data_IF_699384341228
#
_entry.id   IF_699384341228
#
_cell.length_a   1.000
_cell.length_b   1.000
_cell.length_c   1.000
_cell.angle_alpha   90.00
_cell.angle_beta   90.00
_cell.angle_gamma   90.00
#
_symmetry.space_group_name_H-M   'P 1'
#
loop_
_entity.id
_entity.type
_entity.pdbx_description
1 polymer ?
#
# COMPACT_ATOMS: atom_id res chain seq x y z
N UNK A 1 -2.41 -23.95 -5.68
CA UNK A 1 -3.24 -24.03 -7.00
C UNK A 1 -3.09 -21.85 -7.26
N UNK A 2 -2.30 -21.59 -8.44
CA UNK A 2 -2.38 -20.49 -8.90
C UNK A 2 -4.18 -20.15 -9.63
N UNK A 3 -4.25 -18.73 -9.30
CA UNK A 3 -5.63 -17.97 -9.71
C UNK A 3 -5.16 -16.82 -10.40
N UNK A 4 -5.39 -16.90 -11.79
CA UNK A 4 -5.24 -15.37 -12.39
C UNK A 4 -6.96 -14.52 -12.83
N UNK A 5 -6.82 -13.60 -11.95
CA UNK A 5 -7.84 -12.84 -12.17
C UNK A 5 -7.43 -11.66 -12.60
N UNK A 6 -8.47 -11.47 -13.44
CA UNK A 6 -8.34 -9.77 -14.30
C UNK A 6 -9.38 -9.47 -14.56
N UNK A 7 -9.13 -7.95 -15.27
CA UNK A 7 -10.00 -6.94 -15.28
C UNK A 7 -11.97 -7.25 -17.02
N UNK A 8 -10.71 -7.75 -17.77
CA UNK A 8 -11.49 -8.18 -18.95
C UNK A 8 -12.99 -9.18 -18.90
N UNK A 9 -13.16 -9.80 -17.22
CA UNK A 9 -14.48 -11.08 -16.92
C UNK A 9 -14.89 -10.13 -15.74
N UNK A 10 -14.26 -9.39 -14.59
CA UNK A 10 -15.19 -8.77 -13.50
C UNK A 10 -13.73 -8.77 -12.31
N UNK A 11 -13.12 -7.80 -12.46
CA UNK A 11 -12.45 -7.64 -11.14
C UNK A 11 -12.75 -5.90 -10.50
N UNK A 12 -14.03 -5.33 -10.28
CA UNK A 12 -13.78 -3.75 -9.89
C UNK A 12 -13.21 -3.49 -8.30
N UNK A 13 -13.36 -2.45 -8.32
CA UNK A 13 -13.13 -2.21 -6.96
C UNK A 13 -13.40 -3.19 -5.25
N UNK A 14 -14.95 -3.51 -5.61
CA UNK A 14 -15.08 -4.41 -4.75
C UNK A 14 -14.37 -5.69 -4.32
N UNK A 15 -14.66 -6.50 -5.60
CA UNK A 15 -13.11 -7.30 -5.44
C UNK A 15 -12.17 -7.05 -5.08
N UNK A 16 -11.16 -6.32 -5.68
CA UNK A 16 -10.19 -5.81 -5.03
C UNK A 16 -10.07 -5.46 -3.68
N UNK A 17 -11.23 -4.88 -3.10
CA UNK A 17 -11.31 -4.74 -1.97
C UNK A 17 -11.36 -6.08 -1.00
N UNK A 18 -12.13 -6.93 -1.58
CA UNK A 18 -12.67 -8.30 -0.28
C UNK A 18 -10.85 -9.24 -0.85
N UNK A 19 -10.41 -8.96 -1.83
CA UNK A 19 -8.91 -9.34 -2.63
C UNK A 19 -8.24 -9.12 -1.10
N UNK A 20 -7.84 -7.75 -1.44
CA UNK A 20 -6.88 -7.40 -0.37
C UNK A 20 -7.16 -7.53 1.15
N UNK A 21 -8.79 -7.96 1.82
CA UNK A 21 -9.08 -7.75 3.20
C UNK A 21 -8.29 -9.16 3.53
N UNK A 22 -8.64 -10.03 2.53
CA UNK A 22 -8.44 -11.48 2.84
C UNK A 22 -6.84 -11.94 2.40
N UNK A 23 -6.28 -11.32 1.85
CA UNK A 23 -4.61 -11.56 1.70
C UNK A 23 -3.59 -11.68 2.81
N UNK A 24 -2.90 -12.37 2.72
CA UNK A 24 -1.67 -12.22 3.65
C UNK A 24 -0.77 -11.23 3.17
N UNK A 25 0.06 -11.47 2.11
CA UNK A 25 0.54 -10.16 1.07
C UNK A 25 -0.18 -9.19 0.19
N UNK A 26 0.70 -8.01 0.10
CA UNK A 26 0.21 -7.50 -1.18
C UNK A 26 1.19 -7.54 -1.79
N UNK A 27 1.33 -7.83 -3.24
CA UNK A 27 2.73 -7.54 -4.24
C UNK A 27 2.22 -6.16 -4.98
N UNK A 28 2.45 -5.23 -4.85
CA UNK A 28 2.93 -4.03 -6.15
C UNK A 28 4.51 -3.58 -6.72
N UNK A 29 4.71 -4.77 -7.46
CA UNK A 29 6.17 -4.40 -8.16
C UNK A 29 6.01 -3.65 -9.72
N UNK A 30 5.58 -2.73 -9.98
CA UNK A 30 5.06 -1.94 -10.68
C UNK A 30 6.98 -1.42 -10.86
N UNK A 31 7.27 -1.33 -12.53
CA UNK A 31 8.47 -0.63 -12.80
C UNK A 31 8.65 0.66 -12.60
N UNK A 32 6.98 1.52 -12.69
CA UNK A 32 6.46 3.04 -12.79
C UNK A 32 5.71 3.22 -12.26
N UNK A 33 5.28 4.00 -11.59
CA UNK A 33 4.08 4.03 -11.02
C UNK A 33 3.99 5.65 -10.23
N UNK A 34 2.55 6.07 -10.16
CA UNK A 34 2.61 7.86 -10.17
C UNK A 34 2.38 7.85 -8.37
N UNK A 35 1.53 7.51 -7.59
CA UNK A 35 1.11 6.82 -6.25
C UNK A 35 0.88 5.65 -6.41
N UNK A 36 -0.34 5.36 -6.45
CA UNK A 36 -0.62 3.35 -6.72
C UNK A 36 -1.23 3.26 -5.24
N UNK A 37 -3.09 3.95 -5.63
CA UNK A 37 -3.76 3.75 -4.40
C UNK A 37 -3.81 2.75 -3.88
N UNK A 38 -3.73 1.53 -4.75
CA UNK A 38 -3.74 0.46 -4.17
C UNK A 38 -2.78 -0.19 -3.08
N UNK A 39 -1.64 0.38 -2.99
CA UNK A 39 -0.57 0.13 -2.36
C UNK A 39 -1.16 0.88 -0.70
N UNK A 40 -1.70 2.44 -0.45
CA UNK A 40 -2.49 2.75 0.00
C UNK A 40 -3.48 1.93 1.37
N UNK A 41 -4.57 0.98 -0.19
CA UNK A 41 -5.29 0.92 0.01
C UNK A 41 -5.08 -0.53 0.71
N UNK A 42 -4.31 -1.26 0.36
CA UNK A 42 -3.47 -2.13 1.42
C UNK A 42 -2.99 -1.88 2.87
N UNK A 43 -2.31 -1.52 2.64
CA UNK A 43 -2.00 -0.66 4.03
C UNK A 43 -3.02 -0.16 4.76
N UNK A 44 -4.27 0.68 4.39
CA UNK A 44 -5.24 1.04 5.15
C UNK A 44 -6.06 -0.18 5.82
N UNK A 45 -5.90 -1.43 4.70
CA UNK A 45 -6.78 -2.88 5.46
C UNK A 45 -5.47 -3.26 6.51
N UNK A 46 -4.66 -2.95 6.80
CA UNK A 46 -3.62 -3.60 7.57
C UNK A 46 -2.77 -4.42 6.91
N UNK A 47 -2.58 -4.57 5.60
CA UNK A 47 -1.96 -5.77 4.69
C UNK A 47 -0.40 -5.06 4.54
N UNK A 48 0.57 -5.83 4.83
CA UNK A 48 1.88 -5.61 4.53
C UNK A 48 2.15 -5.53 3.10
N UNK A 49 2.76 -4.68 2.33
CA UNK A 49 2.77 -4.35 0.90
C UNK A 49 4.19 -4.66 0.70
N UNK A 50 4.62 -5.55 -0.37
CA UNK A 50 6.06 -5.70 -1.09
C UNK A 50 5.57 -5.02 -2.51
N UNK A 51 6.31 -3.66 -1.95
CA UNK A 51 6.12 -2.35 -3.27
C UNK A 51 7.61 -2.35 -4.50
N UNK A 52 7.45 -2.56 -5.41
CA UNK A 52 9.01 -1.28 -6.06
C UNK A 52 9.02 -0.39 -5.67
N UNK A 53 10.32 -0.16 -5.39
CA UNK A 53 11.54 1.19 -5.23
C UNK A 53 11.33 2.09 -6.08
N UNK A 54 9.78 2.77 -7.11
CA UNK A 54 9.88 3.54 -7.98
C UNK A 54 9.04 4.35 -7.54
N UNK A 55 8.97 5.74 -8.06
CA UNK A 55 7.60 6.48 -8.24
C UNK A 55 7.42 7.08 -6.67
N UNK A 56 5.82 7.28 -6.96
CA UNK A 56 5.64 7.72 -5.51
C UNK A 56 4.94 6.52 -4.37
N UNK A 57 5.91 4.74 -4.64
CA UNK A 57 5.84 3.65 -3.71
C UNK A 57 6.54 4.54 -2.69
N UNK A 58 7.56 4.22 -2.58
CA UNK A 58 8.41 4.83 -1.36
C UNK A 58 7.46 5.75 -0.38
N UNK A 59 6.83 7.26 -0.77
CA UNK A 59 6.21 7.96 0.31
C UNK A 59 5.19 7.21 0.21
N UNK A 60 4.77 6.04 0.74
CA UNK A 60 3.43 5.15 1.47
C UNK A 60 3.95 4.57 2.33
N UNK A 61 5.49 3.62 1.59
CA UNK A 61 5.70 2.44 2.61
C UNK A 61 6.96 2.83 3.27
N UNK A 62 7.06 2.51 4.21
CA UNK A 62 8.04 2.67 5.16
C UNK A 62 8.96 1.33 5.21
N UNK A 63 9.84 1.16 4.29
CA UNK A 63 10.65 -0.10 4.41
C UNK A 63 11.28 -0.64 5.64
N UNK A 64 10.88 -1.86 5.72
CA UNK A 64 10.92 -2.58 7.11
C UNK A 64 9.65 -2.43 8.32
N UNK A 65 9.21 -1.44 8.03
CA UNK A 65 7.98 -1.14 9.08
C UNK A 65 6.79 -1.40 8.83
N UNK A 66 6.05 -0.90 7.63
CA UNK A 66 4.71 -0.97 7.03
C UNK A 66 4.91 -1.64 6.00
N UNK A 67 6.25 -2.56 5.18
CA UNK A 67 6.19 -2.89 3.93
C UNK A 67 7.62 -2.80 3.81
N UNK A 68 7.46 -3.51 2.80
CA UNK A 68 9.12 -3.90 2.00
C UNK A 68 9.16 -2.56 0.29
N UNK A 69 9.93 -2.39 0.65
CA UNK A 69 10.65 -1.80 -1.04
C UNK A 69 11.75 -3.05 -1.73
N UNK A 70 11.41 -2.97 -3.08
CA UNK A 70 12.13 -3.77 -3.52
C UNK A 70 12.54 -3.00 -4.52
N UNK A 71 13.71 -4.20 -5.31
CA UNK A 71 14.30 -3.35 -6.63
C UNK A 71 14.41 -4.30 -7.67
N UNK A 72 14.66 -5.47 -7.17
CA UNK A 72 14.81 -6.64 -7.95
C UNK A 72 13.20 -7.72 -7.53
N UNK A 73 13.17 -8.63 -8.74
CA UNK A 73 12.27 -9.76 -8.54
C UNK A 73 12.20 -11.03 -7.54
N UNK A 74 13.54 -11.21 -7.44
CA UNK A 74 14.27 -12.27 -6.50
C UNK A 74 14.09 -11.45 -4.75
N UNK A 75 14.78 -10.46 -4.59
CA UNK A 75 13.86 -9.33 -3.32
C UNK A 75 12.32 -9.32 -3.15
N UNK A 76 11.65 -9.28 -4.29
CA UNK A 76 10.21 -9.43 -4.13
C UNK A 76 9.40 -10.99 -3.62
N UNK A 77 10.18 -11.83 -4.10
CA UNK A 77 9.94 -13.33 -3.78
C UNK A 77 10.50 -13.35 -2.47
N UNK A 78 11.64 -13.09 -1.81
CA UNK A 78 12.41 -13.45 -0.68
C UNK A 78 11.17 -12.99 0.18
N UNK A 79 11.05 -10.89 0.30
CA UNK A 79 10.23 -10.76 1.38
C UNK A 79 9.04 -10.83 0.79
N UNK A 80 8.29 -11.49 0.11
CA UNK A 80 7.11 -12.15 0.10
C UNK A 80 6.82 -13.60 1.01
N UNK A 81 7.35 -14.26 0.53
CA UNK A 81 8.35 -15.51 0.94
C UNK A 81 7.93 -15.22 2.91
N UNK A 82 9.21 -14.33 3.57
CA UNK A 82 9.49 -13.93 4.42
C UNK A 82 8.13 -13.07 5.52
N UNK A 83 7.30 -12.72 5.02
CA UNK A 83 6.12 -12.51 5.54
C UNK A 83 4.81 -13.25 5.60
N UNK A 84 5.11 -14.40 4.60
CA UNK A 84 4.42 -15.50 4.73
C UNK A 84 4.89 -16.49 6.00
N UNK A 85 5.96 -17.12 6.48
CA UNK A 85 6.32 -17.21 7.15
C UNK A 85 7.07 -16.78 8.34
N UNK A 86 6.19 -15.67 8.32
CA UNK A 86 6.60 -14.56 10.15
C UNK A 86 5.34 -13.91 10.17
N UNK A 87 4.13 -14.56 10.36
CA UNK A 87 2.78 -14.32 10.32
C UNK A 87 2.36 -13.30 11.36
N UNK A 88 2.91 -13.21 12.76
CA UNK A 88 3.35 -12.32 13.80
C UNK A 88 3.70 -11.07 13.50
N UNK A 89 4.92 -10.82 12.66
CA UNK A 89 5.40 -9.78 12.33
C UNK A 89 4.85 -8.96 11.27
N UNK A 90 4.11 -9.90 10.35
CA UNK A 90 3.62 -9.64 9.21
C UNK A 90 2.18 -8.86 9.78
N UNK A 91 1.73 -9.16 10.94
CA UNK A 91 0.30 -8.48 11.23
C UNK A 91 0.95 -6.82 12.13
N UNK A 92 2.06 -7.19 12.54
CA UNK A 92 2.72 -5.83 13.67
C UNK A 92 2.92 -4.96 12.44
N UNK A 93 3.37 -5.35 11.09
CA UNK A 93 4.00 -4.86 10.61
C UNK A 93 2.19 -4.28 9.35
N UNK A 94 1.56 -4.70 9.54
CA UNK A 94 0.06 -4.44 8.87
C UNK A 94 -0.41 -3.28 9.90
N UNK A 95 -0.32 -3.75 11.36
CA UNK A 95 -0.74 -2.35 12.03
C UNK A 95 -0.40 -1.26 12.06
N UNK A 96 1.30 -1.60 12.22
CA UNK A 96 1.81 -0.15 11.64
C UNK A 96 1.39 0.51 10.58
N UNK A 97 1.95 -0.11 9.18
CA UNK A 97 1.03 0.62 8.12
C UNK A 97 -0.41 1.22 8.29
N UNK A 98 -1.61 0.19 8.55
CA UNK A 98 -3.01 1.46 8.70
C UNK A 98 -2.43 2.09 9.98
N UNK A 99 -2.10 2.52 10.84
CA UNK A 99 -1.54 3.61 11.56
C UNK A 99 -0.79 5.17 10.70
N UNK A 100 0.08 4.55 9.64
CA UNK A 100 0.82 5.41 9.32
C UNK A 100 0.01 5.75 8.06
N UNK A 101 -0.98 4.78 7.42
CA UNK A 101 -2.19 5.30 6.41
C UNK A 101 -3.16 6.44 7.39
N UNK A 102 -3.41 6.03 8.77
CA UNK A 102 -4.36 6.82 9.15
C UNK A 102 -3.81 8.23 9.32
N UNK A 103 -2.71 8.29 9.55
CA UNK A 103 -2.05 9.94 9.90
C UNK A 103 -1.70 10.83 8.48
N UNK A 104 -1.32 10.21 7.61
CA UNK A 104 -1.14 10.65 6.52
C UNK A 104 -1.44 10.67 5.15
N UNK A 105 -2.44 9.86 4.78
CA UNK A 105 -3.15 9.91 3.58
C UNK A 105 -4.54 9.83 3.44
N UNK A 106 -5.56 9.46 4.40
CA UNK A 106 -6.54 10.37 4.65
C UNK A 106 -7.25 11.10 3.93
N UNK A 107 -8.29 11.10 3.21
CA UNK A 107 -8.69 11.81 2.45
C UNK A 107 -9.02 13.43 3.57
N UNK A 108 -10.06 13.09 4.37
CA UNK A 108 -9.86 14.19 5.30
C UNK A 108 -9.17 15.17 5.78
N UNK A 109 -7.75 14.54 6.36
CA UNK A 109 -6.84 15.03 6.32
C UNK A 109 -6.12 16.10 5.11
N UNK A 110 -6.14 14.94 3.92
CA UNK A 110 -6.01 16.11 2.64
C UNK A 110 -6.58 16.97 2.16
N UNK A 111 -8.30 16.85 2.65
CA UNK A 111 -9.05 18.51 2.28
C UNK A 111 -8.56 19.47 3.31
N UNK A 112 -8.65 19.44 4.78
CA UNK A 112 -7.88 20.12 5.52
C UNK A 112 -6.95 20.67 5.09
N UNK A 113 -5.76 20.30 4.59
CA UNK A 113 -4.56 20.68 3.96
C UNK A 113 -4.77 21.40 2.79
N UNK A 114 -5.43 21.02 1.96
CA UNK A 114 -6.14 22.03 0.81
C UNK A 114 -6.47 23.25 1.58
N UNK A 115 -7.74 23.25 2.50
CA UNK A 115 -8.31 24.77 3.45
C UNK A 115 -7.13 25.49 3.92
N UNK A 116 -6.35 24.90 4.17
CA UNK A 116 -5.27 25.44 4.74
C UNK A 116 -4.87 26.45 4.15
N UNK A 117 -4.21 25.60 2.97
CA UNK A 117 -3.12 26.48 1.68
C UNK A 117 -4.33 27.35 1.00
N UNK A 118 -5.27 27.53 1.14
CA UNK A 118 -6.06 28.10 0.40
C UNK A 118 -6.48 29.54 1.26
N UNK A 119 -6.73 29.36 2.46
CA UNK A 119 -6.79 29.96 3.74
C UNK A 119 -5.28 31.13 3.63
N UNK A 120 -3.83 31.00 3.35
CA UNK A 120 -2.97 31.34 3.61
C UNK A 120 -3.15 32.23 2.18
N UNK A 121 -3.29 31.44 1.07
CA UNK A 121 -3.33 32.47 -0.48
C UNK A 121 -4.26 33.44 -0.37
N UNK A 122 -5.45 33.67 0.64
CA UNK A 122 -6.02 34.49 0.37
C UNK A 122 -5.16 35.56 1.50
N UNK A 123 -5.16 35.43 2.64
CA UNK A 123 -3.91 36.19 3.25
C UNK A 123 -2.56 37.00 2.68
N UNK A 124 -2.19 36.38 1.87
CA UNK A 124 -1.17 37.31 0.40
C UNK A 124 -1.79 38.15 -0.50
#
# INVERSE_FOLDING_TARGET
DIHILHNFHGVGALEVGAFQAVSDVVVQKSTREGFGLVVTEALWKGKPVVGGNVGGIPLQVLDGETGFLVDSVEECGEKALYLLQHPEEAEAMGTAAREHVRRNFLATRHLADYLNLFHRMKKA
#
